data_IF_667773133170
#
_entry.id   IF_667773133170
#
_cell.length_a   1.000
_cell.length_b   1.000
_cell.length_c   1.000
_cell.angle_alpha   90.00
_cell.angle_beta   90.00
_cell.angle_gamma   90.00
#
_symmetry.space_group_name_H-M   'P 1'
#
loop_
_entity.id
_entity.type
_entity.pdbx_description
1 polymer ?
#
# COMPACT_ATOMS: atom_id res chain seq x y z
N UNK A 1 -14.73 21.34 10.32
CA UNK A 1 -14.41 20.69 9.83
C UNK A 1 -14.83 21.06 8.30
N UNK A 2 -14.37 22.11 7.75
CA UNK A 2 -15.19 22.80 6.64
C UNK A 2 -14.43 23.68 5.56
N UNK A 3 -13.14 23.07 5.27
CA UNK A 3 -12.32 23.22 4.70
C UNK A 3 -11.66 21.95 3.82
N UNK A 4 -12.38 20.93 3.42
CA UNK A 4 -11.97 19.18 2.37
C UNK A 4 -12.85 20.11 1.18
N UNK A 5 -11.44 19.47 0.29
CA UNK A 5 -12.02 20.25 -1.02
C UNK A 5 -11.79 19.24 -1.65
N UNK A 6 -13.35 18.60 -2.01
CA UNK A 6 -14.16 17.60 -2.63
C UNK A 6 -13.74 17.50 -4.09
N UNK A 7 -13.65 19.13 -4.60
CA UNK A 7 -13.43 18.62 -6.24
C UNK A 7 -11.76 17.84 -6.40
N UNK A 8 -11.05 18.53 -5.59
CA UNK A 8 -9.40 18.06 -6.43
C UNK A 8 -9.65 16.54 -6.17
N UNK A 9 -9.97 15.70 -6.90
CA UNK A 9 -9.37 13.90 -7.01
C UNK A 9 -8.09 13.68 -7.05
N UNK A 10 -7.00 14.12 -6.95
CA UNK A 10 -6.23 14.24 -7.00
C UNK A 10 -5.12 14.07 -5.09
N UNK A 11 -6.44 15.00 -4.40
CA UNK A 11 -6.07 14.62 -3.19
C UNK A 11 -6.56 13.60 -2.54
N UNK A 12 -6.93 12.52 -2.58
CA UNK A 12 -7.42 10.93 -2.35
C UNK A 12 -6.58 10.64 -2.51
N UNK A 13 -6.37 10.20 -1.12
CA UNK A 13 -5.45 8.49 -0.49
C UNK A 13 -6.22 7.26 -0.95
N UNK A 14 -5.75 6.65 -2.04
CA UNK A 14 -6.58 5.25 -2.36
C UNK A 14 -6.06 4.78 -0.95
N UNK A 15 -7.34 3.98 -0.48
CA UNK A 15 -7.54 3.15 0.83
C UNK A 15 -7.97 1.54 0.20
N UNK A 16 -7.42 0.29 0.58
CA UNK A 16 -7.12 -0.99 0.39
C UNK A 16 -8.40 -0.90 1.33
N UNK A 17 -9.47 -2.45 1.27
CA UNK A 17 -10.39 -3.03 2.25
C UNK A 17 -9.46 -3.73 3.02
N UNK A 18 -8.36 -4.59 3.28
CA UNK A 18 -7.65 -5.13 3.96
C UNK A 18 -6.12 -5.17 3.48
N UNK A 19 -5.06 -5.17 4.36
CA UNK A 19 -3.62 -5.77 3.90
C UNK A 19 -3.42 -6.94 3.74
N UNK A 20 -4.38 -7.83 3.93
CA UNK A 20 -4.19 -9.35 3.14
C UNK A 20 -4.44 -9.78 2.03
N UNK A 21 -5.68 -8.89 1.51
CA UNK A 21 -6.43 -8.74 0.16
C UNK A 21 -6.44 -7.73 -0.63
N UNK A 22 -5.63 -6.47 -0.10
CA UNK A 22 -5.27 -5.16 -1.15
C UNK A 22 -4.36 -5.59 -2.33
N UNK A 23 -4.67 -5.50 -3.29
CA UNK A 23 -3.66 -5.78 -4.70
C UNK A 23 -2.47 -3.95 -4.62
N UNK A 24 -2.64 -3.51 -4.30
CA UNK A 24 -2.06 -2.36 -4.41
C UNK A 24 -0.34 -2.73 -4.15
N UNK A 25 0.35 -2.21 -5.05
CA UNK A 25 1.88 -2.39 -5.07
C UNK A 25 2.49 -1.64 -4.33
N UNK A 26 2.22 -0.33 -4.18
CA UNK A 26 3.00 1.50 -3.72
C UNK A 26 2.42 1.71 -2.24
N UNK A 27 1.44 0.71 -1.36
CA UNK A 27 1.47 1.00 0.06
C UNK A 27 2.43 0.98 1.00
N UNK A 28 2.82 2.12 1.68
CA UNK A 28 4.01 2.17 2.71
C UNK A 28 2.89 1.73 3.83
N UNK A 29 1.71 1.93 4.27
CA UNK A 29 1.44 1.87 5.33
C UNK A 29 0.63 0.33 5.54
N UNK A 30 1.11 -0.45 4.54
CA UNK A 30 0.97 -2.39 4.23
C UNK A 30 1.51 -2.59 6.18
N UNK A 31 1.09 -2.97 6.64
CA UNK A 31 1.15 -3.98 7.78
C UNK A 31 1.62 -5.17 7.84
N UNK A 32 0.60 -6.23 6.66
CA UNK A 32 1.48 -7.42 6.35
C UNK A 32 1.50 -8.17 4.76
N UNK A 33 1.70 -9.16 4.55
CA UNK A 33 1.98 -9.49 3.03
C UNK A 33 0.49 -9.63 2.90
N UNK A 34 0.29 -9.62 1.04
CA UNK A 34 -0.69 -9.77 0.64
C UNK A 34 -0.76 -11.75 0.44
N UNK A 35 -1.98 -12.12 0.41
CA UNK A 35 -2.25 -13.34 0.53
C UNK A 35 -2.15 -13.87 -1.24
N UNK A 36 -2.54 -13.46 -2.09
CA UNK A 36 -3.00 -13.79 -3.29
C UNK A 36 -1.64 -13.06 -4.21
N UNK A 37 -0.69 -12.46 -3.70
CA UNK A 37 0.38 -12.07 -4.86
C UNK A 37 1.94 -12.59 -4.66
N UNK A 38 2.34 -12.91 -4.99
CA UNK A 38 3.54 -13.46 -4.81
C UNK A 38 4.74 -12.14 -4.80
N UNK A 39 5.48 -12.16 -3.18
CA UNK A 39 6.17 -11.35 -3.09
C UNK A 39 7.97 -12.05 -2.91
N UNK A 40 8.76 -11.09 -3.08
CA UNK A 40 10.24 -11.07 -3.00
C UNK A 40 11.04 -10.46 -1.67
N UNK A 41 11.79 -11.10 -1.12
CA UNK A 41 12.13 -10.60 0.12
C UNK A 41 14.14 -10.51 -0.30
N UNK A 42 14.11 -9.67 -0.07
CA UNK A 42 15.89 -9.33 -0.42
C UNK A 42 16.62 -8.91 1.22
N UNK A 43 17.19 -10.08 1.45
CA UNK A 43 17.63 -9.65 2.88
C UNK A 43 18.83 -8.46 2.96
N UNK A 44 19.79 -8.38 1.44
CA UNK A 44 20.19 -7.24 1.90
C UNK A 44 20.03 -5.78 1.03
N UNK A 45 18.35 -5.64 1.14
CA UNK A 45 17.98 -4.51 0.99
C UNK A 45 17.11 -3.92 2.05
N UNK A 46 17.17 -2.78 2.92
CA UNK A 46 16.24 -2.15 4.09
C UNK A 46 15.25 -1.35 2.77
N UNK A 47 13.79 -1.55 2.81
CA UNK A 47 12.55 -0.76 1.76
C UNK A 47 11.96 -0.53 3.60
N UNK A 48 11.08 0.55 3.07
CA UNK A 48 9.77 1.02 3.34
C UNK A 48 8.86 0.03 4.18
N UNK A 49 9.03 -1.22 3.03
CA UNK A 49 8.18 -2.63 3.19
C UNK A 49 9.11 -3.44 3.88
N UNK A 50 9.45 -4.55 4.04
CA UNK A 50 10.56 -5.95 4.04
C UNK A 50 10.15 -6.39 3.12
N UNK A 51 9.17 -6.70 1.83
CA UNK A 51 9.42 -7.14 0.85
C UNK A 51 8.48 -6.67 -0.31
N UNK A 52 8.99 -7.01 -1.40
CA UNK A 52 8.03 -6.31 -2.73
C UNK A 52 7.11 -7.23 -3.44
N UNK A 53 6.20 -6.53 -3.80
CA UNK A 53 4.91 -7.35 -4.57
C UNK A 53 5.71 -7.69 -6.21
N UNK A 54 5.82 -8.77 -6.69
CA UNK A 54 5.66 -9.20 -7.77
C UNK A 54 4.54 -10.30 -8.74
#
# INVERSE_FOLDING_TARGET
>A
ADRLDFSNSSSFEPIGVSCRICERIDCIQRAVPPLKSKIAVDHNRRGKLPYTIC
#
